data_IF_379749221251
#
_entry.id   IF_379749221251
#
_cell.length_a   1.000
_cell.length_b   1.000
_cell.length_c   1.000
_cell.angle_alpha   90.00
_cell.angle_beta   90.00
_cell.angle_gamma   90.00
#
_symmetry.space_group_name_H-M   'P 1'
#
loop_
_entity.id
_entity.type
_entity.pdbx_description
1 polymer ?
#
# COMPACT_ATOMS: atom_id res chain seq x y z
N UNK A 1 -14.01 60.58 -1.00
CA UNK A 1 -13.09 59.74 -0.71
C UNK A 1 -13.59 58.45 -0.18
N UNK A 2 -13.64 57.31 -1.54
CA UNK A 2 -14.44 56.10 -1.28
C UNK A 2 -13.36 54.81 -1.65
N UNK A 3 -13.17 54.31 -0.33
CA UNK A 3 -12.07 53.20 -0.14
C UNK A 3 -12.80 52.03 -0.80
N UNK A 4 -11.99 51.47 -2.13
CA UNK A 4 -12.26 50.05 -2.80
C UNK A 4 -11.89 48.96 -2.05
N UNK A 5 -12.43 48.03 -1.50
CA UNK A 5 -12.05 46.73 -0.92
C UNK A 5 -11.90 45.95 -1.73
N UNK A 6 -10.85 45.71 -2.06
CA UNK A 6 -10.34 44.50 -3.02
C UNK A 6 -11.05 42.96 -2.72
N UNK A 7 -12.04 42.52 -2.64
CA UNK A 7 -12.24 40.65 -2.67
C UNK A 7 -10.76 40.30 -2.86
N UNK A 8 -10.17 38.92 -1.85
CA UNK A 8 -9.53 37.92 -2.55
C UNK A 8 -10.23 36.66 -3.45
N UNK A 9 -9.85 36.73 -4.82
CA UNK A 9 -10.47 35.88 -5.45
C UNK A 9 -10.32 34.52 -4.70
N UNK A 10 -11.20 33.42 -4.42
CA UNK A 10 -10.88 32.25 -4.25
C UNK A 10 -10.31 31.11 -5.14
N UNK A 11 -8.64 31.12 -5.23
CA UNK A 11 -8.33 30.19 -6.45
C UNK A 11 -9.45 28.63 -5.92
N UNK A 12 -10.09 28.42 -6.80
CA UNK A 12 -10.57 26.76 -6.76
C UNK A 12 -9.35 26.22 -7.48
N UNK A 13 -8.60 25.27 -6.79
CA UNK A 13 -7.86 24.31 -6.98
C UNK A 13 -8.73 23.29 -7.79
N UNK A 14 -9.03 23.11 -9.15
CA UNK A 14 -9.10 22.29 -9.74
C UNK A 14 -8.11 20.86 -9.31
N UNK A 15 -9.07 20.18 -8.29
CA UNK A 15 -8.64 18.98 -7.89
C UNK A 15 -8.88 17.88 -9.48
N UNK A 16 -7.70 17.36 -9.93
CA UNK A 16 -7.82 16.85 -10.81
C UNK A 16 -7.71 15.36 -10.59
N UNK A 17 -9.23 14.12 -10.81
CA UNK A 17 -9.78 13.56 -10.59
C UNK A 17 -8.46 12.51 -10.80
N UNK A 18 -7.55 11.81 -9.90
CA UNK A 18 -6.84 10.84 -9.39
C UNK A 18 -7.26 9.91 -9.95
N UNK A 19 -7.08 8.82 -11.30
CA UNK A 19 -7.82 7.88 -12.10
C UNK A 19 -6.90 6.92 -11.82
N UNK A 20 -5.70 6.23 -11.76
CA UNK A 20 -5.34 5.07 -12.28
C UNK A 20 -3.71 5.41 -11.34
N UNK A 21 -3.15 4.24 -10.50
CA UNK A 21 -1.70 4.28 -9.92
C UNK A 21 -0.79 3.27 -10.81
N UNK A 22 -1.08 2.47 -11.39
CA UNK A 22 -0.44 2.05 -12.89
C UNK A 22 -1.49 1.55 -13.79
N UNK A 23 -0.87 0.77 -14.57
CA UNK A 23 -1.73 0.39 -15.91
C UNK A 23 -2.92 -0.85 -15.28
N UNK A 24 -2.69 -1.76 -14.39
CA UNK A 24 -3.63 -2.07 -13.68
C UNK A 24 -4.34 -1.63 -12.51
N UNK A 25 -3.42 -1.04 -11.56
CA UNK A 25 -4.05 -0.44 -10.17
C UNK A 25 -5.20 1.23 -10.09
N UNK A 26 -5.92 1.02 -9.99
CA UNK A 26 -6.82 2.06 -10.05
C UNK A 26 -6.55 2.63 -8.73
N UNK A 27 -6.55 4.59 -8.37
CA UNK A 27 -6.91 5.07 -7.77
C UNK A 27 -7.89 4.48 -6.41
N UNK A 28 -8.69 4.31 -6.57
CA UNK A 28 -9.83 3.97 -5.73
C UNK A 28 -9.66 2.69 -4.86
N UNK A 29 -9.04 1.55 -5.95
CA UNK A 29 -8.39 0.48 -5.24
C UNK A 29 -7.15 0.61 -4.10
N UNK A 30 -6.28 1.92 -4.51
CA UNK A 30 -5.60 1.88 -3.54
C UNK A 30 -5.88 2.48 -2.29
N UNK A 31 -6.83 3.51 -2.26
CA UNK A 31 -7.62 3.82 -0.77
C UNK A 31 -8.36 3.38 -0.27
N UNK A 32 -8.95 2.08 -1.10
CA UNK A 32 -9.81 1.28 -0.36
C UNK A 32 -9.97 0.79 0.92
N UNK A 33 -10.67 0.88 1.90
CA UNK A 33 -10.78 0.46 3.27
C UNK A 33 -12.17 0.11 3.92
N UNK A 34 -12.36 -0.77 4.66
CA UNK A 34 -14.09 -1.11 4.61
C UNK A 34 -14.33 -0.51 5.87
N UNK A 35 -12.99 -0.53 6.52
CA UNK A 35 -12.70 -0.10 8.26
C UNK A 35 -13.16 1.31 7.93
N UNK A 36 -11.94 1.83 7.47
CA UNK A 36 -12.37 3.71 7.05
C UNK A 36 -13.89 3.79 7.01
N UNK A 37 -14.18 3.39 6.26
CA UNK A 37 -15.58 3.39 5.82
C UNK A 37 -16.53 2.80 6.54
N UNK A 38 -16.76 1.97 7.73
CA UNK A 38 -17.51 1.45 8.46
C UNK A 38 -17.39 2.85 10.02
N UNK A 39 -16.00 3.54 10.12
CA UNK A 39 -15.55 4.27 10.99
C UNK A 39 -16.17 5.47 10.78
N UNK A 40 -16.54 5.68 9.17
CA UNK A 40 -16.60 7.46 8.28
C UNK A 40 -15.00 8.14 8.87
N UNK A 41 -14.04 7.01 8.36
CA UNK A 41 -12.63 7.96 8.77
C UNK A 41 -12.13 8.47 7.35
N UNK A 42 -11.34 9.60 6.99
CA UNK A 42 -11.44 9.90 5.10
C UNK A 42 -9.44 9.24 5.21
N UNK A 43 -10.15 8.34 3.83
CA UNK A 43 -8.69 7.58 3.97
C UNK A 43 -7.70 8.34 2.32
N UNK A 44 -7.91 9.48 1.96
CA UNK A 44 -7.56 10.38 1.27
C UNK A 44 -5.96 10.63 1.62
N UNK A 45 -5.27 10.36 0.64
CA UNK A 45 -3.88 10.56 0.65
C UNK A 45 -3.74 11.93 0.64
N UNK A 46 -2.20 12.53 1.41
CA UNK A 46 -1.90 13.73 0.74
C UNK A 46 -1.13 14.04 -0.64
N UNK A 47 -0.57 14.80 -1.04
CA UNK A 47 -0.02 14.53 -2.25
C UNK A 47 0.77 14.27 -2.84
N UNK A 48 2.21 14.18 -1.03
CA UNK A 48 3.36 13.13 -1.34
C UNK A 48 3.23 12.16 -0.99
N UNK A 49 1.99 11.53 -0.17
CA UNK A 49 2.03 10.17 -0.13
C UNK A 49 1.04 9.82 -1.37
N UNK A 50 0.24 10.23 -2.36
CA UNK A 50 -0.20 9.83 -3.82
C UNK A 50 1.01 9.81 -4.32
N UNK A 51 1.78 10.99 -4.68
CA UNK A 51 3.10 10.51 -5.05
C UNK A 51 4.13 8.76 -4.96
N UNK A 52 4.24 8.67 -3.92
CA UNK A 52 5.07 7.46 -3.47
C UNK A 52 3.91 6.31 -3.32
N UNK A 53 2.59 6.35 -3.78
CA UNK A 53 1.46 5.30 -4.04
C UNK A 53 1.80 5.13 -5.47
N UNK A 54 2.37 6.09 -6.53
CA UNK A 54 2.62 5.96 -7.85
C UNK A 54 3.98 5.06 -7.58
N UNK A 55 4.58 5.52 -7.77
CA UNK A 55 5.88 4.49 -7.66
C UNK A 55 5.94 3.67 -7.10
N UNK A 56 5.18 3.23 -5.68
CA UNK A 56 5.04 2.24 -4.97
C UNK A 56 4.19 0.87 -6.31
N UNK A 57 3.24 1.37 -7.15
CA UNK A 57 2.91 0.69 -7.85
C UNK A 57 3.70 -0.06 -8.72
N UNK A 58 4.22 1.24 -9.26
CA UNK A 58 5.18 1.38 -10.94
C UNK A 58 6.34 0.12 -10.74
N UNK A 59 6.51 0.24 -9.42
CA UNK A 59 7.71 -0.32 -9.21
C UNK A 59 8.01 -1.77 -8.37
N UNK A 60 6.58 -2.01 -7.51
CA UNK A 60 6.15 -3.62 -7.07
C UNK A 60 4.74 -3.96 -8.02
N UNK A 61 3.89 -2.72 -8.03
CA UNK A 61 2.38 -3.76 -8.34
C UNK A 61 2.26 -4.10 -9.83
N UNK A 62 2.83 -3.21 -10.86
CA UNK A 62 2.61 -3.36 -11.93
C UNK A 62 3.51 -4.69 -12.55
N UNK A 63 4.69 -4.64 -12.20
CA UNK A 63 5.59 -6.38 -12.30
C UNK A 63 5.12 -7.28 -12.02
N UNK A 64 5.00 -7.50 -10.95
CA UNK A 64 3.98 -8.37 -9.80
C UNK A 64 2.50 -8.48 -10.79
N UNK A 65 1.92 -7.93 -11.11
CA UNK A 65 1.06 -8.06 -12.58
C UNK A 65 1.33 -8.93 -12.78
N UNK A 66 2.19 -7.80 -13.95
CA UNK A 66 2.46 -8.58 -15.45
C UNK A 66 2.95 -10.53 -15.51
N UNK A 67 3.77 -10.35 -14.27
CA UNK A 67 4.46 -11.75 -14.24
C UNK A 67 3.15 -12.69 -13.69
N UNK A 68 2.18 -12.49 -13.08
CA UNK A 68 1.49 -13.15 -12.27
C UNK A 68 0.36 -13.69 -13.58
N UNK A 69 0.21 -12.78 -14.48
CA UNK A 69 -0.44 -13.09 -15.65
C UNK A 69 -2.13 -12.78 -15.38
N UNK A 70 -2.49 -13.00 -14.16
CA UNK A 70 -4.01 -12.83 -13.61
C UNK A 70 -4.10 -11.53 -12.18
N UNK A 71 -4.92 -11.52 -12.39
CA UNK A 71 -5.61 -10.15 -11.27
C UNK A 71 -4.82 -10.38 -10.04
N UNK A 72 -4.11 -9.51 -9.43
CA UNK A 72 -3.79 -9.60 -7.85
C UNK A 72 -4.55 -8.73 -6.97
N UNK A 73 -5.38 -9.14 -6.23
CA UNK A 73 -6.10 -8.90 -4.84
C UNK A 73 -5.32 -7.90 -3.77
N UNK A 74 -5.69 -6.42 -4.07
CA UNK A 74 -4.95 -5.63 -2.86
C UNK A 74 -5.64 -5.52 -1.63
N UNK A 75 -5.21 -6.37 -0.46
CA UNK A 75 -6.07 -6.18 0.60
C UNK A 75 -6.03 -4.93 1.18
N UNK A 76 -4.70 -4.00 1.33
CA UNK A 76 -4.19 -2.75 1.57
C UNK A 76 -3.46 -2.49 0.85
N UNK A 77 -3.55 -1.01 0.43
CA UNK A 77 -2.16 0.10 0.15
C UNK A 77 -2.07 1.40 1.28
N UNK A 78 -2.70 2.16 0.95
CA UNK A 78 -2.81 3.27 1.67
C UNK A 78 -3.68 3.40 2.57
N UNK A 79 -3.08 3.87 3.90
CA UNK A 79 -3.78 4.18 5.34
C UNK A 79 -3.17 5.36 5.79
N UNK A 80 -4.35 6.28 6.03
CA UNK A 80 -4.42 7.68 6.56
C UNK A 80 -3.68 7.06 8.01
N UNK A 81 -2.90 8.15 8.68
CA UNK A 81 -2.47 8.39 10.10
C UNK A 81 -3.85 7.71 11.05
N UNK A 82 -4.86 8.64 10.51
CA UNK A 82 -6.15 8.02 11.14
C UNK A 82 -6.22 6.68 11.39
N UNK A 83 -6.40 6.23 10.59
CA UNK A 83 -6.66 4.63 9.93
C UNK A 83 -6.04 4.37 10.77
N UNK A 84 -4.84 4.16 10.18
CA UNK A 84 -3.49 2.89 11.11
C UNK A 84 -3.22 2.76 12.45
N UNK A 85 -4.15 4.33 13.02
CA UNK A 85 -4.28 4.29 14.38
C UNK A 85 -5.84 3.74 15.38
N UNK A 86 -6.33 3.72 13.90
CA UNK A 86 -7.87 3.33 14.57
C UNK A 86 -7.68 1.48 14.29
N UNK A 87 -6.87 0.98 13.88
CA UNK A 87 -6.83 -0.66 13.49
C UNK A 87 -5.66 -1.34 14.27
N UNK A 88 -4.67 -0.22 15.19
CA UNK A 88 -3.60 -0.24 15.67
C UNK A 88 -2.12 -0.80 15.03
N UNK A 89 -2.46 -0.08 13.86
CA UNK A 89 -1.12 0.01 12.78
C UNK A 89 0.22 0.46 13.77
N UNK A 90 1.49 -0.41 13.31
CA UNK A 90 2.16 0.20 14.21
C UNK A 90 2.27 2.02 13.38
N UNK A 91 2.94 2.93 14.13
CA UNK A 91 3.08 4.34 14.22
C UNK A 91 4.19 4.63 13.09
N UNK A 92 5.10 3.70 12.48
CA UNK A 92 6.32 3.78 11.56
C UNK A 92 5.84 2.65 10.34
N UNK A 93 4.29 2.25 9.95
CA UNK A 93 4.17 1.08 8.97
C UNK A 93 4.17 2.52 7.73
N UNK A 94 4.60 1.92 6.38
CA UNK A 94 5.18 2.51 5.42
C UNK A 94 3.45 2.35 4.82
N UNK A 95 2.41 1.22 4.77
CA UNK A 95 0.83 1.94 4.40
C UNK A 95 0.46 3.14 4.60
N UNK A 96 1.04 3.77 5.95
CA UNK A 96 1.08 5.35 5.94
C UNK A 96 1.25 6.37 5.08
N UNK A 97 2.31 6.30 4.78
CA UNK A 97 2.99 6.66 3.82
C UNK A 97 3.36 6.18 1.69
N UNK A 98 2.37 5.21 1.84
CA UNK A 98 1.81 5.01 0.40
C UNK A 98 2.84 3.98 -0.27
N UNK A 99 3.69 3.75 0.64
CA UNK A 99 4.71 2.49 0.41
C UNK A 99 4.51 1.57 0.65
N UNK A 100 3.46 0.84 0.84
CA UNK A 100 3.37 -0.38 0.66
C UNK A 100 2.01 -1.28 0.54
N UNK A 101 2.27 -2.39 0.01
CA UNK A 101 0.83 -2.85 -0.34
C UNK A 101 0.95 -4.37 0.66
N UNK A 102 -0.49 -4.70 0.50
CA UNK A 102 -0.85 -6.26 1.13
C UNK A 102 -1.35 -6.81 0.15
N UNK A 103 -0.62 -8.28 -0.43
CA UNK A 103 -1.73 -8.55 -1.82
C UNK A 103 -1.50 -9.99 -1.34
N UNK A 104 -2.70 -10.66 -2.00
CA UNK A 104 -2.82 -11.97 -2.58
C UNK A 104 -3.03 -12.21 -3.93
N UNK A 105 -2.69 -13.42 -4.49
CA UNK A 105 -2.78 -13.74 -6.05
C UNK A 105 -4.44 -14.14 -6.02
N UNK A 106 -4.87 -14.25 -7.19
CA UNK A 106 -6.38 -14.92 -7.68
C UNK A 106 -6.04 -15.56 -9.18
N UNK A 107 -5.73 -16.59 -9.01
CA UNK A 107 -4.86 -17.25 -9.84
C UNK A 107 -4.77 -18.83 -9.70
N UNK A 108 -3.58 -19.35 -10.89
CA UNK A 108 -2.90 -20.28 -10.64
C UNK A 108 -1.72 -20.38 -10.12
N UNK A 109 -1.06 -18.95 -9.53
CA UNK A 109 0.07 -18.62 -8.96
C UNK A 109 -0.15 -18.67 -7.24
N UNK A 110 0.38 -18.97 -6.60
CA UNK A 110 -0.22 -18.53 -4.96
C UNK A 110 0.83 -17.53 -4.80
N UNK A 111 0.19 -17.35 -3.35
CA UNK A 111 1.32 -15.80 -2.52
C UNK A 111 2.78 -16.78 -2.06
N UNK A 112 3.21 -17.95 -1.87
CA UNK A 112 4.25 -18.31 -2.20
C UNK A 112 5.16 -18.08 -3.30
N UNK A 113 4.55 -18.19 -4.56
CA UNK A 113 4.97 -17.62 -5.93
C UNK A 113 5.31 -16.90 -6.01
N UNK A 114 4.60 -15.64 -5.06
CA UNK A 114 4.55 -14.03 -5.61
C UNK A 114 5.91 -13.85 -4.70
N UNK A 115 5.87 -14.49 -3.38
CA UNK A 115 6.81 -14.21 -2.44
C UNK A 115 8.61 -14.16 -2.90
N UNK A 116 8.52 -15.14 -3.90
CA UNK A 116 9.59 -15.71 -4.13
C UNK A 116 10.37 -15.35 -5.55
N UNK A 117 9.20 -14.72 -6.33
CA UNK A 117 9.76 -14.64 -7.39
C UNK A 117 9.54 -12.72 -7.44
N UNK A 118 9.17 -12.19 -6.09
CA UNK A 118 9.31 -10.19 -5.54
C UNK A 118 10.69 -10.52 -5.03
N UNK A 119 11.26 -11.77 -4.02
CA UNK A 119 12.20 -11.52 -3.69
C UNK A 119 13.32 -11.69 -4.46
N UNK A 120 13.72 -12.06 -5.57
CA UNK A 120 14.39 -12.67 -6.94
C UNK A 120 14.50 -11.62 -7.63
N UNK A 121 13.08 -11.03 -8.16
CA UNK A 121 13.42 -10.30 -9.50
C UNK A 121 13.14 -8.39 -9.09
N UNK A 122 12.71 -7.88 -7.55
CA UNK A 122 12.33 -6.74 -7.65
C UNK A 122 13.34 -5.88 -6.32
N UNK A 123 13.42 -4.69 -6.73
CA UNK A 123 13.87 -3.94 -5.38
C UNK A 123 12.36 -3.79 -4.74
N UNK A 124 13.01 -3.98 -3.60
CA UNK A 124 11.92 -3.40 -2.12
C UNK A 124 12.98 -3.45 -1.47
N UNK A 125 11.87 -2.89 -0.22
CA UNK A 125 12.31 -2.30 1.31
C UNK A 125 12.51 -3.58 2.51
N UNK A 126 11.00 -3.89 2.34
CA UNK A 126 10.58 -5.09 3.49
C UNK A 126 9.94 -6.15 2.33
N UNK A 127 9.77 -6.73 2.51
CA UNK A 127 9.14 -8.80 1.75
C UNK A 127 8.44 -9.29 2.80
N UNK A 128 7.82 -9.45 3.61
CA UNK A 128 7.03 -10.11 4.37
C UNK A 128 6.10 -11.48 3.91
N UNK A 129 6.58 -12.50 4.93
CA UNK A 129 5.72 -13.89 4.50
C UNK A 129 4.65 -13.26 5.63
N UNK A 130 3.65 -13.07 5.51
CA UNK A 130 2.48 -12.64 6.72
C UNK A 130 1.74 -13.92 6.93
N UNK A 131 1.93 -14.75 7.95
CA UNK A 131 1.17 -16.02 8.53
C UNK A 131 1.54 -16.81 7.97
N UNK A 132 0.15 -17.60 7.90
CA UNK A 132 0.20 -18.84 7.00
C UNK A 132 0.83 -20.33 7.79
N UNK A 133 1.55 -20.98 6.64
CA UNK A 133 2.23 -22.07 6.74
C UNK A 133 3.51 -21.72 6.37
N UNK A 134 4.52 -22.75 6.42
CA UNK A 134 5.83 -22.88 5.66
C UNK A 134 5.73 -22.60 4.41
N UNK A 135 4.93 -23.38 3.93
CA UNK A 135 4.67 -23.73 2.63
C UNK A 135 3.73 -22.54 1.47
N UNK A 136 2.83 -21.96 2.28
CA UNK A 136 2.01 -20.64 2.19
C UNK A 136 1.30 -20.02 3.03
N UNK A 137 2.10 -18.66 2.64
CA UNK A 137 1.62 -17.08 3.57
C UNK A 137 0.04 -16.83 3.36
N UNK A 138 -0.83 -16.02 4.30
CA UNK A 138 -2.15 -15.60 4.03
C UNK A 138 -1.93 -14.44 3.12
N UNK A 139 -0.87 -14.00 3.12
CA UNK A 139 -0.78 -12.82 1.84
C UNK A 139 0.70 -12.61 2.02
N UNK A 140 1.17 -11.69 0.89
CA UNK A 140 2.64 -11.16 0.85
C UNK A 140 2.14 -9.61 1.29
N UNK A 141 3.34 -9.27 2.08
CA UNK A 141 3.34 -7.82 2.47
C UNK A 141 4.66 -7.28 1.14
N UNK A 142 4.72 -6.38 0.84
CA UNK A 142 5.83 -5.78 0.01
C UNK A 142 6.12 -4.11 0.33
N UNK A 143 7.24 -3.46 0.69
CA UNK A 143 7.72 -2.00 0.56
C UNK A 143 8.25 -1.44 -0.47
N UNK A 144 8.61 -0.27 -0.32
CA UNK A 144 9.23 0.60 -1.60
C UNK A 144 10.02 1.51 -0.58
N UNK A 145 10.93 2.14 -0.42
CA UNK A 145 11.00 3.49 -0.50
C UNK A 145 12.81 3.37 -0.99
N UNK A 146 13.68 5.22 -1.10
CA UNK A 146 14.70 5.18 -1.65
C UNK A 146 15.76 4.40 -0.85
N UNK A 147 15.92 3.88 -0.19
CA UNK A 147 16.77 3.43 0.92
C UNK A 147 16.72 1.58 0.65
N UNK A 148 16.04 0.94 0.19
CA UNK A 148 15.57 -0.04 0.01
C UNK A 148 16.37 -1.01 0.74
N UNK A 149 16.18 -1.55 2.06
CA UNK A 149 17.18 -2.79 2.68
C UNK A 149 17.00 -4.12 2.45
N UNK A 150 16.39 -4.37 1.51
CA UNK A 150 15.75 -6.32 0.94
C UNK A 150 15.69 -7.11 2.09
N UNK A 151 15.07 -6.52 2.65
CA UNK A 151 14.63 -7.20 4.13
C UNK A 151 13.62 -8.53 4.16
N UNK A 152 13.67 -9.45 3.99
CA UNK A 152 13.14 -10.61 4.12
C UNK A 152 12.68 -10.93 5.20
N UNK A 153 11.14 -10.73 5.85
CA UNK A 153 10.44 -11.08 7.58
C UNK A 153 9.42 -12.19 6.97
N UNK A 154 9.27 -13.37 7.78
CA UNK A 154 8.45 -14.04 8.04
C UNK A 154 7.35 -13.20 9.58
N UNK A 155 6.08 -13.31 9.35
CA UNK A 155 4.94 -12.64 10.50
C UNK A 155 4.32 -14.30 11.05
N UNK A 156 4.94 -14.36 12.14
CA UNK A 156 3.80 -15.48 13.16
C UNK A 156 2.93 -14.80 13.98
N UNK A 157 2.16 -15.07 15.05
CA UNK A 157 1.73 -15.34 16.10
C UNK A 157 2.04 -15.86 17.06
N UNK A 158 1.90 -15.53 17.89
CA UNK A 158 2.60 -16.36 19.53
C UNK A 158 2.17 -15.46 20.46
N UNK A 159 1.12 -16.14 21.41
CA UNK A 159 0.65 -15.41 22.68
C UNK A 159 -0.39 -14.25 22.02
N UNK A 160 -0.82 -13.76 20.95
CA UNK A 160 -2.06 -13.10 20.15
C UNK A 160 -1.10 -12.09 19.47
N UNK A 161 0.05 -11.90 20.25
CA UNK A 161 0.92 -10.60 19.71
C UNK A 161 1.73 -11.31 17.96
N UNK A 162 2.14 -10.21 17.01
CA UNK A 162 2.85 -10.80 15.96
C UNK A 162 4.42 -10.58 16.11
N UNK A 163 5.34 -11.58 15.92
CA UNK A 163 6.71 -11.61 15.69
C UNK A 163 7.01 -11.47 14.48
N UNK A 164 8.14 -11.27 14.31
CA UNK A 164 8.88 -10.68 13.13
C UNK A 164 10.25 -11.32 13.10
N UNK A 165 10.34 -12.41 12.09
CA UNK A 165 11.76 -13.10 12.26
C UNK A 165 12.43 -12.99 10.72
N UNK A 166 13.67 -12.63 10.20
CA UNK A 166 14.16 -12.44 9.03
C UNK A 166 14.32 -13.98 8.67
N UNK A 167 14.03 -13.70 7.27
CA UNK A 167 13.91 -15.04 6.29
C UNK A 167 15.11 -15.19 5.47
#
# INVERSE_FOLDING_TARGET
MEKSASTPKQESTKKSKKKKLSKNLSYSEGIHSDTAKKLGISNEPTDEHYENMLVTAEKLFQPLRDWCGHPIKINSMYRSLELNKAIGGSKTSQHAFGQALDLDTLGDKSNADLFHWASENLEFDQLIWEFGTTEEPNWVHISYCDTNRKQKLKATKHRGKTRYSVI
#
